data_IF_004268992131
#
_entry.id   IF_004268992131
#
_cell.length_a   1.000
_cell.length_b   1.000
_cell.length_c   1.000
_cell.angle_alpha   90.00
_cell.angle_beta   90.00
_cell.angle_gamma   90.00
#
_symmetry.space_group_name_H-M   'P 1'
#
loop_
_entity.id
_entity.type
_entity.pdbx_description
1 polymer ?
#
# COMPACT_ATOMS: atom_id res chain seq x y z
N UNK A 1 -5.72 -9.21 -13.06
CA UNK A 1 -4.77 -8.20 -13.61
C UNK A 1 -4.53 -7.11 -12.97
N UNK A 2 -3.16 -6.38 -13.13
CA UNK A 2 -3.25 -4.69 -12.44
C UNK A 2 -4.19 -3.85 -13.23
N UNK A 3 -4.95 -2.84 -12.93
CA UNK A 3 -5.84 -1.96 -13.75
C UNK A 3 -5.06 -0.60 -13.11
N UNK A 4 -4.42 -0.65 -11.73
CA UNK A 4 -4.18 0.97 -11.78
C UNK A 4 -3.09 0.99 -10.43
N UNK A 5 -2.85 2.12 -9.85
CA UNK A 5 -2.76 2.55 -8.68
C UNK A 5 -3.62 2.66 -7.49
N UNK A 6 -4.02 1.83 -6.43
CA UNK A 6 -4.83 2.23 -5.88
C UNK A 6 -4.40 2.95 -4.45
N UNK A 7 -3.07 3.00 -4.18
CA UNK A 7 -2.39 4.11 -3.27
C UNK A 7 -1.06 4.36 -3.59
N UNK A 8 -0.46 5.47 -2.98
CA UNK A 8 1.00 5.51 -2.32
C UNK A 8 0.84 5.47 -0.93
N UNK A 9 2.04 5.16 -0.51
CA UNK A 9 2.20 5.57 0.70
C UNK A 9 3.45 6.24 1.04
N UNK A 10 3.63 7.23 1.46
CA UNK A 10 4.76 8.43 1.90
C UNK A 10 4.86 8.33 3.43
N UNK A 11 5.77 9.10 3.92
CA UNK A 11 6.42 8.78 5.22
C UNK A 11 6.98 10.59 5.33
N UNK A 12 6.27 10.61 6.96
CA UNK A 12 6.66 12.05 7.25
C UNK A 12 7.18 11.79 8.77
N UNK A 13 8.03 12.78 9.01
CA UNK A 13 7.93 12.65 10.66
C UNK A 13 6.78 12.41 11.75
N UNK A 14 7.28 12.22 13.23
CA UNK A 14 6.32 11.60 13.62
C UNK A 14 5.82 12.81 14.27
N UNK A 15 3.95 12.86 14.71
CA UNK A 15 3.62 14.07 15.25
C UNK A 15 3.07 15.05 13.99
N UNK A 16 3.63 15.28 12.60
CA UNK A 16 3.25 16.38 11.96
C UNK A 16 2.17 16.15 11.05
N UNK A 17 1.21 15.22 11.73
CA UNK A 17 -0.13 14.99 10.41
C UNK A 17 -0.75 16.40 10.20
N UNK A 18 -0.98 17.82 10.81
CA UNK A 18 -1.15 18.86 10.59
C UNK A 18 -0.74 19.11 9.52
N UNK A 19 0.92 19.05 9.91
CA UNK A 19 1.67 19.80 8.57
C UNK A 19 1.37 19.27 7.34
N UNK A 20 0.92 17.78 7.02
CA UNK A 20 0.55 16.93 6.12
C UNK A 20 -0.39 17.36 5.59
N UNK A 21 -1.76 17.69 6.60
CA UNK A 21 -3.14 18.17 5.83
C UNK A 21 -3.00 19.43 5.69
N UNK A 22 -2.02 20.29 6.02
CA UNK A 22 -1.60 21.52 5.37
C UNK A 22 -1.27 21.39 4.11
N UNK A 23 -0.10 20.88 3.97
CA UNK A 23 1.10 20.19 2.76
C UNK A 23 -0.43 20.34 1.37
N UNK A 24 -0.71 18.59 1.57
CA UNK A 24 -1.24 18.23 0.84
C UNK A 24 -2.66 18.19 0.16
N UNK A 25 -3.29 18.60 1.76
CA UNK A 25 -5.05 19.50 1.77
C UNK A 25 -4.89 20.63 1.10
N UNK A 26 -4.39 21.60 1.63
CA UNK A 26 -4.34 23.09 1.50
C UNK A 26 -3.59 23.39 0.57
N UNK A 27 -2.06 23.24 0.69
CA UNK A 27 -0.76 23.57 -0.98
C UNK A 27 -1.37 23.06 -2.00
N UNK A 28 -1.50 21.65 -1.70
CA UNK A 28 -1.26 20.40 -3.08
C UNK A 28 -3.02 20.82 -3.58
N UNK A 29 -3.63 20.97 -2.70
CA UNK A 29 -5.55 21.10 -3.41
C UNK A 29 -6.24 19.85 -3.41
N UNK A 30 -5.48 18.57 -2.79
CA UNK A 30 -5.92 17.40 -2.48
C UNK A 30 -7.25 16.93 -1.47
N UNK A 31 -8.39 16.40 -1.81
CA UNK A 31 -9.62 15.86 -1.27
C UNK A 31 -9.20 15.22 0.12
N UNK A 32 -8.71 15.48 1.38
CA UNK A 32 -8.61 14.72 2.73
C UNK A 32 -9.99 13.57 2.54
N UNK A 33 -9.49 12.41 2.64
CA UNK A 33 -10.19 11.14 2.24
C UNK A 33 -10.44 10.76 4.29
N UNK A 34 -11.78 10.03 4.84
CA UNK A 34 -11.73 9.31 5.82
C UNK A 34 -10.98 7.94 6.28
N UNK A 35 -10.10 8.03 7.26
CA UNK A 35 -9.04 7.24 7.46
C UNK A 35 -9.92 6.12 8.29
N UNK A 36 -9.76 4.36 8.23
CA UNK A 36 -10.11 3.55 9.17
C UNK A 36 -10.18 4.05 10.51
N UNK A 37 -11.10 3.76 11.58
CA UNK A 37 -11.44 4.14 12.74
C UNK A 37 -9.96 3.92 13.53
N UNK A 38 -9.51 2.65 13.57
CA UNK A 38 -8.39 2.41 13.90
C UNK A 38 -6.72 3.12 13.92
N UNK A 39 -6.75 3.79 12.84
CA UNK A 39 -5.95 4.16 11.99
C UNK A 39 -5.94 6.36 12.39
N UNK A 40 -6.53 6.34 13.16
CA UNK A 40 -6.91 8.08 13.17
C UNK A 40 -5.65 8.19 14.09
N UNK A 41 -5.21 9.62 13.87
CA UNK A 41 -3.95 10.05 14.08
C UNK A 41 -2.61 9.38 13.92
N UNK A 42 -2.84 8.45 13.20
CA UNK A 42 -1.73 7.49 12.81
C UNK A 42 -1.49 7.37 10.93
N UNK A 43 -1.95 8.57 10.35
CA UNK A 43 -2.54 8.41 8.80
C UNK A 43 -3.13 9.46 8.32
N UNK A 44 -3.21 9.87 7.37
CA UNK A 44 -4.00 10.80 6.76
C UNK A 44 -3.88 10.38 5.03
N UNK A 45 -5.11 10.61 4.66
CA UNK A 45 -5.03 9.90 3.11
C UNK A 45 -5.45 10.85 2.39
N UNK A 46 -5.01 11.08 1.49
CA UNK A 46 -5.86 12.14 0.13
C UNK A 46 -6.42 11.55 -1.34
N UNK A 47 -7.34 11.93 -1.58
CA UNK A 47 -7.74 11.35 -2.62
C UNK A 47 -7.14 12.29 -4.07
N UNK A 48 -6.85 11.92 -4.82
CA UNK A 48 -6.46 12.09 -6.20
C UNK A 48 -7.15 12.77 -7.50
N UNK A 49 -8.18 12.12 -7.35
CA UNK A 49 -9.44 12.72 -8.51
C UNK A 49 -10.63 12.18 -7.61
N UNK A 50 -11.87 12.83 -8.02
CA UNK A 50 -13.18 12.70 -7.50
C UNK A 50 -13.93 11.16 -8.17
N UNK A 51 -13.01 10.32 -8.37
CA UNK A 51 -14.03 8.70 -8.73
C UNK A 51 -14.32 8.38 -7.65
N UNK A 52 -15.15 7.64 -7.97
CA UNK A 52 -15.75 6.31 -6.98
C UNK A 52 -14.94 5.23 -6.62
N UNK A 53 -13.66 5.56 -7.01
CA UNK A 53 -12.71 4.27 -6.63
C UNK A 53 -11.19 5.27 -6.70
N UNK A 54 -11.19 6.28 -6.00
CA UNK A 54 -10.13 7.43 -6.39
C UNK A 54 -8.72 6.56 -6.71
N UNK A 55 -7.59 7.03 -6.87
CA UNK A 55 -6.35 6.81 -6.77
C UNK A 55 -5.74 7.60 -5.09
N UNK A 56 -5.28 7.15 -4.45
CA UNK A 56 -4.74 7.87 -3.09
C UNK A 56 -3.73 7.92 -2.88
N UNK A 57 -3.28 8.99 -2.26
CA UNK A 57 -1.68 9.01 -1.27
C UNK A 57 -2.24 8.93 -0.10
N UNK A 58 -1.46 8.09 0.53
CA UNK A 58 -1.25 8.23 2.24
C UNK A 58 -0.64 8.38 2.84
N UNK A 59 -0.37 9.36 4.12
CA UNK A 59 0.96 9.21 4.57
C UNK A 59 1.35 9.04 5.53
N UNK A 60 1.74 8.30 5.84
CA UNK A 60 2.22 7.88 7.40
C UNK A 60 3.15 8.50 8.44
N UNK A 61 3.22 7.56 9.35
CA UNK A 61 4.76 7.94 10.40
C UNK A 61 6.00 7.21 9.54
N UNK A 62 6.91 7.59 9.53
CA UNK A 62 8.12 7.09 9.34
C UNK A 62 9.51 7.55 9.10
N UNK A 63 10.92 7.13 8.40
CA UNK A 63 11.88 6.81 7.84
C UNK A 63 11.72 6.24 6.54
N UNK A 64 12.78 6.90 5.53
CA UNK A 64 12.96 6.53 4.50
C UNK A 64 13.96 5.33 4.59
N UNK A 65 14.07 4.35 5.33
CA UNK A 65 14.86 3.24 5.65
C UNK A 65 15.11 2.16 4.83
N UNK A 66 16.29 1.30 4.34
CA UNK A 66 16.00 -0.14 3.40
C UNK A 66 14.78 -0.77 3.78
N UNK A 67 14.15 -1.10 4.92
CA UNK A 67 12.89 -1.71 5.56
C UNK A 67 11.52 -0.95 5.61
N UNK A 68 11.76 0.06 5.02
CA UNK A 68 10.24 1.14 5.22
C UNK A 68 9.44 0.78 4.88
N UNK A 69 7.96 1.03 5.45
CA UNK A 69 6.51 1.19 5.01
C UNK A 69 5.95 1.56 3.83
N UNK A 70 6.72 2.62 3.17
CA UNK A 70 6.47 3.12 2.05
C UNK A 70 6.36 2.42 0.98
N UNK A 71 5.39 1.86 0.15
CA UNK A 71 5.06 0.91 -1.10
C UNK A 71 3.84 1.87 -1.74
N UNK A 72 4.59 1.77 -3.04
CA UNK A 72 2.72 1.87 -4.04
C UNK A 72 2.22 0.59 -3.61
N UNK A 73 0.52 0.77 -3.99
CA UNK A 73 -0.09 -0.36 -3.95
C UNK A 73 -0.84 -0.51 -5.30
N UNK A 74 -0.76 -1.27 -5.64
CA UNK A 74 -1.32 -1.67 -7.25
C UNK A 74 -3.04 -1.97 -6.93
N UNK A 75 -3.58 -1.80 -7.71
CA UNK A 75 -5.37 -2.07 -7.68
C UNK A 75 -4.95 -3.43 -8.90
N UNK A 76 -6.10 -4.36 -8.43
CA UNK A 76 -6.32 -5.53 -9.47
C UNK A 76 -7.38 -5.61 -8.88
N UNK A 77 -8.05 -6.34 -10.89
CA UNK A 77 -9.33 -6.26 -10.92
C UNK A 77 -10.70 -7.35 -10.12
N UNK A 78 -9.69 -8.01 -10.02
CA UNK A 78 -10.35 -9.08 -8.86
C UNK A 78 -9.73 -10.40 -7.98
N UNK A 79 -10.05 -11.04 -7.14
CA UNK A 79 -10.00 -11.82 -5.87
C UNK A 79 -9.45 -12.85 -6.60
N UNK A 80 -9.87 -13.26 -7.50
CA UNK A 80 -9.15 -14.45 -8.44
C UNK A 80 -7.62 -14.26 -9.12
N UNK A 81 -7.97 -12.83 -9.51
CA UNK A 81 -6.73 -12.00 -10.24
C UNK A 81 -5.62 -11.72 -9.29
N UNK A 82 -5.81 -11.66 -7.93
CA UNK A 82 -5.11 -11.26 -6.75
C UNK A 82 -4.58 -12.45 -6.40
N UNK A 83 -4.85 -13.62 -5.95
CA UNK A 83 -5.05 -15.24 -5.74
C UNK A 83 -3.99 -15.39 -6.77
N UNK A 84 -4.12 -15.16 -7.83
CA UNK A 84 -3.35 -15.81 -9.11
C UNK A 84 -1.52 -15.31 -9.24
N UNK A 85 -1.85 -13.62 -8.99
CA UNK A 85 -0.34 -12.99 -8.75
C UNK A 85 0.41 -13.20 -7.57
N UNK A 86 -0.31 -13.14 -6.38
CA UNK A 86 0.30 -14.00 -5.42
C UNK A 86 0.60 -15.44 -5.20
N UNK A 87 -0.11 -16.47 -5.90
CA UNK A 87 0.55 -17.55 -6.40
C UNK A 87 1.82 -17.37 -7.12
N UNK A 88 1.98 -16.88 -8.11
CA UNK A 88 3.28 -16.78 -8.81
C UNK A 88 4.04 -15.92 -8.24
N UNK A 89 4.12 -14.90 -7.75
CA UNK A 89 5.25 -14.41 -6.72
C UNK A 89 5.75 -15.08 -5.95
N UNK A 90 5.02 -16.36 -5.75
CA UNK A 90 5.59 -16.91 -4.38
C UNK A 90 6.24 -18.07 -5.18
N UNK A 91 5.74 -18.60 -5.95
CA UNK A 91 6.72 -19.27 -6.95
C UNK A 91 7.67 -18.57 -7.35
N UNK A 92 7.76 -17.66 -8.16
CA UNK A 92 9.02 -16.81 -8.33
C UNK A 92 10.18 -16.34 -6.90
N UNK A 93 9.81 -16.07 -5.88
CA UNK A 93 10.53 -16.40 -4.40
C UNK A 93 11.26 -17.53 -4.18
N UNK A 94 10.19 -18.62 -4.37
CA UNK A 94 11.03 -20.35 -4.24
C UNK A 94 11.62 -20.21 -5.30
N UNK A 95 11.86 -20.18 -6.21
CA UNK A 95 12.69 -20.08 -7.58
C UNK A 95 14.17 -19.50 -7.26
N UNK A 96 14.03 -18.65 -6.25
CA UNK A 96 15.28 -18.05 -5.79
C UNK A 96 16.83 -17.04 -7.03
N UNK A 97 15.85 -17.15 -7.93
CA UNK A 97 16.81 -16.19 -8.93
C UNK A 97 17.36 -15.15 -8.72
N UNK A 98 18.06 -14.37 -9.50
CA UNK A 98 18.54 -13.19 -9.12
C UNK A 98 17.66 -11.78 -9.14
N UNK A 99 16.70 -12.16 -9.51
CA UNK A 99 15.31 -11.17 -9.62
C UNK A 99 13.90 -11.60 -9.12
N UNK A 100 14.27 -12.72 -8.39
CA UNK A 100 13.46 -13.04 -6.95
C UNK A 100 12.59 -12.40 -6.22
N UNK A 101 11.52 -12.06 -5.95
CA UNK A 101 11.30 -11.31 -4.48
C UNK A 101 11.85 -11.35 -3.39
N UNK A 102 12.32 -10.63 -2.74
CA UNK A 102 12.86 -10.68 -1.55
C UNK A 102 12.19 -11.31 -0.43
N UNK A 103 10.75 -10.95 -0.73
CA UNK A 103 9.66 -11.48 0.80
C UNK A 103 8.35 -11.52 -0.32
N UNK A 104 7.67 -12.44 0.15
CA UNK A 104 5.80 -12.30 -0.57
C UNK A 104 5.27 -13.11 0.79
N UNK A 105 4.25 -12.30 0.82
CA UNK A 105 3.49 -13.04 2.15
C UNK A 105 2.60 -14.24 0.92
N UNK A 106 3.30 -15.37 2.13
CA UNK A 106 2.74 -17.04 1.28
C UNK A 106 1.32 -17.53 1.16
N UNK A 107 0.59 -17.54 -0.05
CA UNK A 107 -0.81 -18.40 -0.27
C UNK A 107 -0.82 -19.03 0.99
N UNK A 108 -2.52 -18.79 1.82
CA UNK A 108 -3.15 -19.54 2.43
C UNK A 108 -2.58 -18.97 3.71
N UNK A 109 -1.73 -18.37 4.05
CA UNK A 109 -1.60 -17.85 5.30
C UNK A 109 -1.71 -16.33 5.27
N UNK A 110 -1.57 -15.73 6.88
CA UNK A 110 -2.08 -14.22 7.39
C UNK A 110 -1.04 -13.45 6.92
N UNK A 111 -1.91 -12.44 6.25
CA UNK A 111 -0.89 -11.43 5.47
C UNK A 111 0.26 -10.20 6.23
N UNK A 112 0.63 -9.91 6.47
CA UNK A 112 1.29 -9.11 6.41
C UNK A 112 0.67 -7.77 6.50
N UNK A 113 1.04 -6.59 7.99
CA UNK A 113 0.06 -5.62 8.06
C UNK A 113 -1.10 -5.55 8.54
N UNK A 114 -1.67 -4.22 8.98
CA UNK A 114 -3.23 -4.74 9.40
C UNK A 114 -3.95 -4.60 8.82
N UNK A 115 -4.91 -5.39 9.45
CA UNK A 115 -6.11 -6.71 8.48
C UNK A 115 -7.81 -6.42 9.35
N UNK A 116 -8.84 -6.28 8.39
CA UNK A 116 -9.90 -6.27 9.05
C UNK A 116 -10.95 -6.21 8.04
N UNK A 117 -12.20 -5.59 8.37
CA UNK A 117 -13.57 -5.05 7.74
C UNK A 117 -13.33 -4.13 6.81
N UNK A 118 -12.10 -3.19 7.28
CA UNK A 118 -12.57 -1.79 7.03
C UNK A 118 -11.05 -1.54 5.81
N UNK A 119 -10.79 -2.94 5.56
CA UNK A 119 -9.61 -3.06 4.67
C UNK A 119 -10.00 -3.81 3.62
N UNK A 120 -9.10 -3.78 2.56
CA UNK A 120 -9.65 -4.42 1.03
C UNK A 120 -8.76 -5.55 1.41
N UNK A 121 -8.76 -6.79 0.36
CA UNK A 121 -8.22 -8.03 -0.15
C UNK A 121 -7.52 -7.83 -0.42
N UNK A 122 -5.80 -7.80 0.20
CA UNK A 122 -4.68 -7.79 -0.36
C UNK A 122 -3.42 -8.34 0.22
N UNK A 123 -2.10 -8.57 -0.61
CA UNK A 123 -1.22 -8.96 -0.04
C UNK A 123 -0.21 -8.18 -0.01
N UNK A 124 1.16 -8.46 0.60
CA UNK A 124 3.03 -7.38 0.62
C UNK A 124 3.88 -8.91 0.04
N UNK A 125 4.61 -7.61 -0.87
CA UNK A 125 5.46 -8.86 -1.54
C UNK A 125 6.66 -7.50 -1.51
N UNK A 126 8.27 -7.70 -0.59
CA UNK A 126 9.22 -6.89 -1.34
C UNK A 126 9.74 -7.79 -2.50
N UNK A 127 9.98 -7.08 -3.50
CA UNK A 127 10.87 -6.40 -4.66
C UNK A 127 12.32 -7.40 -4.84
N UNK A 128 13.01 -7.67 -5.96
CA UNK A 128 14.12 -7.80 -5.94
C UNK A 128 15.15 -7.17 -4.96
N UNK A 129 14.97 -5.70 -4.87
CA UNK A 129 15.72 -4.97 -4.53
C UNK A 129 14.98 -4.49 -2.78
N UNK A 130 13.88 -5.07 -2.44
CA UNK A 130 13.65 -4.69 -1.47
C UNK A 130 12.60 -3.82 -1.01
N UNK A 131 12.44 -3.07 -2.44
CA UNK A 131 11.41 -1.84 -2.24
C UNK A 131 9.62 -3.04 -1.73
N UNK A 132 8.93 -2.40 -0.45
CA UNK A 132 7.60 -2.86 -0.21
C UNK A 132 6.74 -2.91 -1.37
N UNK A 133 5.71 -3.55 -1.70
CA UNK A 133 4.95 -3.47 -2.51
C UNK A 133 3.41 -3.92 -2.09
N UNK A 134 2.74 -3.05 -2.63
CA UNK A 134 1.01 -3.89 -2.09
C UNK A 134 0.28 -4.17 -3.04
N UNK A 135 -0.55 -5.28 -2.80
CA UNK A 135 -1.73 -5.56 -4.32
C UNK A 135 -2.57 -5.36 -3.19
N UNK A 136 -4.50 -4.76 -4.10
CA UNK A 136 -5.14 -5.05 -3.37
C UNK A 136 -6.15 -4.96 -4.80
N UNK A 137 -7.13 -5.35 -4.27
CA UNK A 137 -9.04 -5.39 -4.97
C UNK A 137 -9.82 -4.10 -4.37
#
# INVERSE_FOLDING_TARGET
MITGLAHINLLVPRGTLDQAYTFYGETLGLYAATVPERQKGTIAWFNLTDDPKPQQIHVAFGTNEPDSPRHPCFRIESMEALQALRQRLWEHHLKGDAAAPMHVDKPGEKISGPSGFEYPNRFFARDFAGNLLEFSV
#
